data_IF_959753776243
#
_entry.id   IF_959753776243
#
_cell.length_a   1.000
_cell.length_b   1.000
_cell.length_c   1.000
_cell.angle_alpha   90.00
_cell.angle_beta   90.00
_cell.angle_gamma   90.00
#
_symmetry.space_group_name_H-M   'P 1'
#
loop_
_entity.id
_entity.type
_entity.pdbx_description
1 polymer ?
#
# COMPACT_ATOMS: atom_id res chain seq x y z
N UNK A 1 28.43 6.56 32.56
CA UNK A 1 27.51 6.80 32.45
C UNK A 1 27.19 7.98 31.26
N UNK A 2 27.49 9.10 31.15
CA UNK A 2 27.35 10.28 29.63
C UNK A 2 28.16 9.52 28.77
N UNK A 3 29.03 9.01 28.38
CA UNK A 3 29.45 8.68 27.25
C UNK A 3 28.99 6.95 26.75
N UNK A 4 28.25 6.01 27.56
CA UNK A 4 27.75 4.83 27.56
C UNK A 4 26.02 6.01 26.70
N UNK A 5 25.51 6.78 27.34
CA UNK A 5 24.44 7.43 27.03
C UNK A 5 25.17 8.19 25.77
N UNK A 6 25.69 8.80 24.88
CA UNK A 6 26.29 9.50 23.78
C UNK A 6 26.29 8.35 22.81
N UNK A 7 27.02 6.77 23.22
CA UNK A 7 27.14 5.70 22.56
C UNK A 7 26.12 5.59 21.91
N UNK A 8 24.84 5.10 22.90
CA UNK A 8 23.65 4.60 22.60
C UNK A 8 22.86 5.58 21.47
N UNK A 9 22.85 6.64 22.20
CA UNK A 9 22.23 7.99 21.26
C UNK A 9 22.77 7.92 19.23
N UNK A 10 23.92 7.52 19.31
CA UNK A 10 24.94 7.42 18.05
C UNK A 10 24.54 6.63 17.74
N UNK A 11 24.31 5.37 18.13
CA UNK A 11 24.28 4.36 17.38
C UNK A 11 22.79 4.03 16.74
N UNK A 12 22.07 4.56 18.15
CA UNK A 12 20.34 4.59 17.71
C UNK A 12 20.35 5.67 16.20
N UNK A 13 20.71 6.61 16.17
CA UNK A 13 20.49 7.76 15.23
C UNK A 13 21.07 7.06 13.75
N UNK A 14 22.04 6.30 14.21
CA UNK A 14 22.73 5.38 12.63
C UNK A 14 21.45 4.16 12.07
N UNK A 15 21.18 3.75 13.35
CA UNK A 15 20.45 2.38 12.78
C UNK A 15 18.74 3.52 11.86
N UNK A 16 18.41 4.08 13.04
CA UNK A 16 17.13 5.02 11.91
C UNK A 16 17.48 5.85 11.01
N UNK A 17 18.45 6.56 10.56
CA UNK A 17 18.96 6.94 9.13
C UNK A 17 18.99 5.70 8.33
N UNK A 18 19.81 4.13 8.58
CA UNK A 18 19.86 3.47 7.42
C UNK A 18 18.23 2.97 7.60
N UNK A 19 17.60 2.47 8.09
CA UNK A 19 15.91 2.17 8.41
C UNK A 19 15.67 3.05 7.45
N UNK A 20 15.06 4.42 7.79
CA UNK A 20 14.92 5.22 7.06
C UNK A 20 15.27 5.42 5.26
N UNK A 21 16.77 5.54 5.06
CA UNK A 21 16.73 5.34 3.95
C UNK A 21 16.68 4.12 3.27
N UNK A 22 16.70 3.25 3.67
CA UNK A 22 15.59 1.99 2.97
C UNK A 22 14.19 1.58 2.92
N UNK A 23 13.47 2.27 3.81
CA UNK A 23 12.10 2.52 3.39
C UNK A 23 12.23 3.29 2.35
N UNK A 24 13.03 4.47 2.62
CA UNK A 24 12.63 5.76 1.69
C UNK A 24 12.78 5.24 -0.08
N UNK A 25 13.85 5.04 -0.19
CA UNK A 25 14.50 3.81 -1.72
C UNK A 25 13.25 3.13 -2.08
N UNK A 26 12.84 2.38 -1.38
CA UNK A 26 11.86 1.41 -1.40
C UNK A 26 10.34 1.84 -2.08
N UNK A 27 10.24 2.79 -0.97
CA UNK A 27 8.91 3.45 -1.47
C UNK A 27 9.12 4.48 -3.07
N UNK A 28 10.40 5.24 -3.22
CA UNK A 28 10.47 6.07 -4.34
C UNK A 28 10.56 4.50 -5.43
N UNK A 29 10.95 3.33 -5.36
CA UNK A 29 11.03 2.16 -6.12
C UNK A 29 9.59 1.76 -6.63
N UNK A 30 9.02 1.74 -5.83
CA UNK A 30 7.58 1.31 -5.67
C UNK A 30 6.35 2.05 -6.36
N UNK A 31 6.65 3.73 -6.16
CA UNK A 31 6.05 4.61 -6.70
C UNK A 31 5.92 5.10 -8.39
N UNK A 32 7.27 4.70 -8.44
CA UNK A 32 7.89 4.63 -9.82
C UNK A 32 7.33 3.71 -10.81
N UNK A 33 7.41 2.40 -10.44
CA UNK A 33 6.77 1.49 -10.74
C UNK A 33 5.16 1.17 -11.00
N UNK A 34 4.09 1.91 -9.53
CA UNK A 34 3.12 1.93 -9.79
C UNK A 34 2.68 2.76 -10.75
N UNK A 35 3.22 4.17 -10.60
CA UNK A 35 2.74 5.50 -11.61
C UNK A 35 2.70 4.28 -13.10
N UNK A 36 3.89 3.60 -13.49
CA UNK A 36 4.16 3.05 -15.06
C UNK A 36 3.03 2.06 -15.29
N UNK A 37 3.00 1.31 -14.85
CA UNK A 37 1.31 0.46 -14.77
C UNK A 37 0.03 0.82 -14.34
N UNK A 38 -0.51 2.43 -14.07
CA UNK A 38 -0.96 2.70 -13.62
C UNK A 38 -1.55 3.76 -15.11
N UNK A 39 -0.39 3.90 -15.77
CA UNK A 39 -0.52 4.36 -16.99
C UNK A 39 -0.90 3.25 -17.77
N UNK A 40 0.01 1.77 -18.32
CA UNK A 40 0.06 0.93 -18.58
C UNK A 40 -1.55 0.56 -18.99
N UNK A 41 -2.14 0.37 -17.43
CA UNK A 41 -3.28 0.21 -16.95
C UNK A 41 -4.72 1.20 -18.26
N UNK A 42 -4.36 1.73 -17.97
CA UNK A 42 -5.06 3.19 -18.89
C UNK A 42 -5.00 3.15 -20.09
N UNK A 43 -3.42 3.08 -20.84
CA UNK A 43 -3.78 2.40 -22.39
C UNK A 43 -4.35 1.46 -22.51
N UNK A 44 -4.58 0.41 -21.99
CA UNK A 44 -4.71 -1.15 -21.83
C UNK A 44 -6.55 -0.36 -22.16
N UNK A 45 -7.11 0.51 -21.20
CA UNK A 45 -8.41 0.62 -21.23
C UNK A 45 -9.17 1.37 -22.43
N UNK A 46 -8.22 2.58 -23.01
CA UNK A 46 -8.32 3.18 -23.92
C UNK A 46 -8.19 2.19 -25.46
N UNK A 47 -7.61 1.07 -25.20
CA UNK A 47 -7.49 0.45 -26.46
C UNK A 47 -8.38 -0.64 -26.69
N UNK A 48 -9.60 -1.21 -24.87
CA UNK A 48 -10.20 -1.51 -25.44
C UNK A 48 -11.63 -1.41 -25.97
N UNK A 49 -11.32 -0.26 -25.43
CA UNK A 49 -12.38 0.66 -25.54
C UNK A 49 -12.42 1.62 -27.18
N UNK A 50 -11.67 1.75 -28.04
CA UNK A 50 -10.93 1.92 -29.16
C UNK A 50 -11.49 0.60 -30.05
N UNK A 51 -10.94 -0.20 -29.44
CA UNK A 51 -11.32 -1.85 -30.11
C UNK A 51 -12.74 -2.01 -30.55
N UNK A 52 -13.68 -1.95 -29.26
CA UNK A 52 -15.55 -1.75 -29.02
C UNK A 52 -15.84 -1.04 -30.11
N UNK A 53 -15.06 0.41 -29.96
CA UNK A 53 -15.70 0.93 -31.27
C UNK A 53 -15.60 0.89 -32.43
N UNK A 54 -14.15 0.31 -32.82
CA UNK A 54 -14.09 0.11 -34.23
C UNK A 54 -14.48 -1.35 -34.60
N UNK A 55 -14.63 -2.51 -33.71
CA UNK A 55 -15.43 -3.61 -33.66
C UNK A 55 -16.79 -3.38 -34.53
N UNK A 56 -17.94 -3.04 -33.17
CA UNK A 56 -19.28 -1.84 -33.40
C UNK A 56 -19.74 -1.30 -34.74
N UNK A 57 -18.10 -0.41 -35.08
CA UNK A 57 -18.45 0.20 -36.80
C UNK A 57 -18.15 -0.43 -37.79
N UNK A 58 -17.85 -1.90 -37.49
CA UNK A 58 -17.32 -2.27 -38.90
C UNK A 58 -15.74 -2.16 -39.51
N UNK A 59 -14.81 -1.25 -38.76
CA UNK A 59 -13.70 -0.90 -38.97
C UNK A 59 -12.68 -1.90 -39.24
N UNK A 60 -12.54 -3.22 -39.60
CA UNK A 60 -11.61 -4.25 -39.15
C UNK A 60 -10.08 -3.44 -39.94
N UNK A 61 -9.88 -2.70 -40.24
CA UNK A 61 -8.17 -2.45 -40.97
C UNK A 61 -8.06 -1.37 -39.38
N UNK A 62 -8.92 -0.64 -38.57
CA UNK A 62 -8.18 -0.19 -37.53
C UNK A 62 -8.13 -1.21 -36.09
N UNK A 63 -9.05 -2.07 -35.81
CA UNK A 63 -9.28 -3.30 -35.44
C UNK A 63 -7.66 -4.03 -35.72
N UNK A 64 -7.25 -4.15 -36.97
CA UNK A 64 -6.15 -4.70 -37.08
C UNK A 64 -5.00 -3.78 -36.73
N UNK A 65 -5.11 -3.08 -36.79
CA UNK A 65 -4.06 -1.44 -36.30
C UNK A 65 -4.16 -1.64 -35.00
N UNK A 66 -5.31 -1.62 -33.72
CA UNK A 66 -5.11 -1.52 -32.48
C UNK A 66 -4.64 -3.06 -31.55
N UNK A 67 -4.68 -4.51 -32.52
CA UNK A 67 -4.40 -5.76 -32.50
C UNK A 67 -2.75 -5.73 -32.44
N UNK A 68 -2.36 -4.60 -33.40
CA UNK A 68 -0.84 -4.25 -33.29
C UNK A 68 0.01 -3.76 -31.66
N UNK A 69 -1.37 -2.42 -31.38
CA UNK A 69 -0.52 -1.65 -30.14
C UNK A 69 -0.90 -2.95 -28.86
N UNK A 70 -2.05 -3.70 -29.27
CA UNK A 70 -1.92 -4.74 -27.91
C UNK A 70 -1.22 -5.68 -27.74
N UNK A 71 -0.22 -6.41 -28.99
CA UNK A 71 0.77 -6.84 -29.36
C UNK A 71 2.22 -6.43 -28.54
N UNK A 72 2.36 -5.03 -28.79
CA UNK A 72 3.60 -4.31 -28.08
C UNK A 72 3.08 -4.19 -26.52
N UNK A 73 1.91 -4.28 -25.74
CA UNK A 73 1.90 -4.11 -24.60
C UNK A 73 1.53 -4.85 -23.87
N UNK A 74 1.24 -6.39 -24.51
CA UNK A 74 1.09 -7.32 -23.50
C UNK A 74 2.24 -8.38 -23.69
N UNK A 75 2.29 -9.39 -22.79
CA UNK A 75 3.00 -10.71 -22.90
C UNK A 75 3.02 -11.75 -23.58
N UNK A 76 4.33 -11.63 -24.26
CA UNK A 76 3.75 -12.32 -25.72
C UNK A 76 4.50 -13.93 -24.89
N UNK A 77 4.93 -14.23 -24.04
CA UNK A 77 5.08 -15.53 -23.40
C UNK A 77 3.94 -15.99 -22.41
N UNK A 78 2.60 -15.38 -22.44
CA UNK A 78 1.78 -15.15 -21.03
C UNK A 78 0.83 -15.76 -22.34
N UNK A 79 0.20 -16.96 -21.88
CA UNK A 79 -1.03 -18.24 -22.60
C UNK A 79 -2.15 -17.20 -22.58
N UNK A 80 -2.36 -16.60 -21.65
CA UNK A 80 -3.64 -15.81 -21.19
C UNK A 80 -3.75 -14.39 -22.12
N UNK A 81 -2.64 -13.59 -22.48
CA UNK A 81 -2.19 -12.76 -22.87
C UNK A 81 -2.43 -12.98 -24.51
N UNK A 82 -1.44 -14.14 -24.97
CA UNK A 82 -1.80 -14.27 -26.21
C UNK A 82 -3.12 -14.94 -26.92
N UNK A 83 -4.05 -15.30 -26.04
CA UNK A 83 -5.48 -15.51 -26.05
C UNK A 83 -6.29 -14.27 -26.31
N UNK A 84 -5.69 -12.89 -25.58
CA UNK A 84 -5.99 -11.74 -25.92
C UNK A 84 -6.28 -11.39 -27.67
N UNK A 85 -4.84 -11.57 -28.29
CA UNK A 85 -4.57 -11.33 -29.48
C UNK A 85 -5.49 -12.50 -30.52
N UNK A 86 -5.23 -13.48 -29.81
CA UNK A 86 -6.09 -14.90 -30.99
C UNK A 86 -7.46 -13.87 -31.31
N UNK A 87 -8.29 -13.91 -30.00
CA UNK A 87 -9.67 -13.37 -30.06
C UNK A 87 -10.08 -11.91 -31.32
N UNK A 88 -8.37 -11.21 -30.91
CA UNK A 88 -9.08 -10.14 -31.75
C UNK A 88 -8.56 -10.55 -33.42
N UNK A 89 -7.73 -11.78 -33.52
CA UNK A 89 -7.60 -12.04 -34.75
C UNK A 89 -8.90 -12.45 -35.40
N UNK A 90 -9.81 -13.15 -34.63
CA UNK A 90 -10.89 -13.58 -34.65
C UNK A 90 -12.12 -12.42 -35.23
N UNK A 91 -11.99 -11.84 -34.56
CA UNK A 91 -12.84 -10.65 -34.84
C UNK A 91 -12.98 -9.84 -36.21
N UNK A 92 -11.64 -9.99 -36.71
CA UNK A 92 -11.06 -9.45 -38.20
C UNK A 92 -11.37 -10.77 -39.09
N UNK A 93 -11.62 -11.58 -38.94
CA UNK A 93 -11.95 -13.07 -39.54
C UNK A 93 -13.65 -13.59 -39.77
N UNK A 94 -13.88 -13.86 -38.59
CA UNK A 94 -15.26 -13.94 -38.04
C UNK A 94 -16.41 -13.10 -38.79
N UNK A 95 -17.32 -13.59 -39.30
CA UNK A 95 -18.83 -12.97 -39.87
C UNK A 95 -19.51 -12.34 -38.90
N UNK A 96 -20.12 -11.03 -39.44
CA UNK A 96 -20.14 -9.90 -38.62
C UNK A 96 -21.13 -10.38 -37.68
N UNK A 97 -22.04 -11.26 -37.47
CA UNK A 97 -22.85 -12.08 -36.56
C UNK A 97 -22.04 -12.10 -35.30
N UNK A 98 -20.88 -12.78 -35.82
CA UNK A 98 -19.51 -13.34 -34.53
C UNK A 98 -18.77 -12.58 -33.98
N UNK A 99 -18.81 -10.99 -35.02
CA UNK A 99 -17.35 -10.43 -33.83
C UNK A 99 -17.77 -9.87 -32.90
N UNK A 100 -19.00 -9.76 -32.55
CA UNK A 100 -19.41 -8.71 -31.21
C UNK A 100 -19.22 -10.39 -29.90
N UNK A 101 -19.21 -11.31 -30.04
CA UNK A 101 -19.47 -12.68 -29.21
C UNK A 101 -17.30 -12.68 -28.78
N UNK A 102 -16.67 -12.28 -30.23
CA UNK A 102 -15.49 -11.95 -29.79
C UNK A 102 -15.01 -11.09 -28.84
N UNK A 103 -15.26 -9.98 -29.62
CA UNK A 103 -15.56 -8.65 -29.02
C UNK A 103 -15.37 -8.72 -27.35
N UNK A 104 -16.50 -9.41 -26.75
CA UNK A 104 -16.88 -10.16 -25.74
C UNK A 104 -16.24 -10.77 -24.69
N UNK A 105 -15.75 -11.60 -25.36
CA UNK A 105 -14.34 -12.37 -25.30
C UNK A 105 -13.58 -11.57 -24.63
N UNK A 106 -12.90 -10.94 -25.30
CA UNK A 106 -11.92 -10.27 -25.70
C UNK A 106 -11.86 -9.12 -24.10
N UNK A 107 -13.14 -8.51 -24.13
CA UNK A 107 -13.45 -7.27 -23.22
C UNK A 107 -13.10 -8.02 -21.88
N UNK A 108 -13.76 -8.97 -21.49
CA UNK A 108 -13.82 -9.83 -20.39
C UNK A 108 -11.81 -10.60 -20.00
N UNK A 109 -11.60 -11.08 -21.18
CA UNK A 109 -10.30 -11.44 -20.87
C UNK A 109 -9.17 -9.96 -20.56
N UNK A 110 -9.57 -8.87 -20.98
CA UNK A 110 -9.36 -7.50 -20.94
C UNK A 110 -8.99 -7.45 -19.40
N UNK A 111 -10.31 -7.54 -19.03
CA UNK A 111 -10.94 -7.09 -17.00
C UNK A 111 -10.13 -8.23 -16.71
N UNK A 112 -10.19 -9.68 -16.81
CA UNK A 112 -9.22 -10.50 -15.84
C UNK A 112 -8.39 -9.84 -15.73
N UNK A 113 -6.82 -9.37 -17.04
CA UNK A 113 -6.27 -9.03 -17.27
C UNK A 113 -5.43 -8.38 -16.06
N UNK A 114 -6.72 -6.86 -15.98
CA UNK A 114 -6.42 -5.72 -14.76
C UNK A 114 -6.82 -5.76 -13.99
N UNK A 115 -7.74 -6.87 -13.97
CA UNK A 115 -7.72 -7.38 -12.04
C UNK A 115 -6.44 -8.18 -11.99
N UNK A 116 -5.93 -8.80 -12.60
CA UNK A 116 -4.53 -9.51 -12.21
C UNK A 116 -3.40 -8.41 -11.87
N UNK A 117 -3.28 -7.31 -12.69
CA UNK A 117 -2.28 -6.69 -12.83
C UNK A 117 -2.58 -5.61 -11.44
N UNK A 118 -3.72 -5.27 -11.02
CA UNK A 118 -4.33 -4.80 -9.49
C UNK A 118 -3.59 -5.69 -8.31
N UNK A 119 -4.27 -6.86 -8.13
CA UNK A 119 -3.48 -8.15 -7.38
C UNK A 119 -1.98 -8.08 -6.95
N UNK A 120 -1.27 -8.05 -8.45
CA UNK A 120 0.16 -7.74 -8.18
C UNK A 120 0.35 -6.67 -8.00
N UNK A 121 -0.15 -5.86 -8.17
CA UNK A 121 0.70 -4.03 -7.51
C UNK A 121 0.26 -3.84 -6.15
N UNK A 122 -0.91 -4.57 -5.39
CA UNK A 122 -1.02 -4.43 -4.07
C UNK A 122 -0.20 -5.32 -3.62
N UNK A 123 0.20 -6.57 -4.08
CA UNK A 123 1.37 -7.80 -3.65
C UNK A 123 2.58 -7.10 -3.19
N UNK A 124 3.36 -6.43 -4.15
CA UNK A 124 4.69 -5.57 -4.39
C UNK A 124 4.43 -4.50 -3.94
N UNK A 125 3.48 -3.85 -3.29
CA UNK A 125 3.77 -2.72 -2.46
C UNK A 125 3.42 -3.10 -1.34
N UNK A 126 2.97 -4.49 -0.62
CA UNK A 126 2.99 -4.92 0.77
C UNK A 126 5.10 -5.25 1.45
N UNK A 127 4.95 -4.82 2.50
CA UNK A 127 6.22 -5.25 2.95
C UNK A 127 6.74 -6.80 3.26
N UNK A 128 7.64 -7.23 3.21
CA UNK A 128 8.26 -8.33 3.34
C UNK A 128 7.75 -9.31 3.65
N UNK A 129 7.62 -8.63 5.20
CA UNK A 129 7.03 -9.82 6.52
C UNK A 129 5.45 -10.30 5.77
N UNK A 130 5.25 -9.37 5.38
CA UNK A 130 3.43 -9.74 4.50
C UNK A 130 2.94 -9.94 4.04
N UNK A 131 4.15 -9.80 2.60
CA UNK A 131 3.91 -11.21 1.67
C UNK A 131 3.39 -12.90 1.69
N UNK A 132 1.98 -12.85 1.29
CA UNK A 132 2.12 -14.11 1.13
C UNK A 132 1.86 -14.44 -0.65
N UNK A 133 1.81 -15.62 -0.56
CA UNK A 133 1.49 -15.81 -2.29
C UNK A 133 1.38 -14.89 -3.39
N UNK A 134 2.48 -14.38 -4.28
CA UNK A 134 1.76 -14.25 -5.28
C UNK A 134 0.36 -14.57 -6.12
N UNK A 135 -0.17 -13.36 -6.29
CA UNK A 135 -1.63 -13.57 -6.91
C UNK A 135 -1.09 -14.43 -8.15
N UNK A 136 -2.13 -15.30 -8.70
CA UNK A 136 -1.70 -15.87 -9.98
C UNK A 136 -3.02 -15.50 -11.02
N UNK A 137 -2.76 -16.10 -12.12
CA UNK A 137 -4.11 -15.45 -13.03
C UNK A 137 -4.91 -16.27 -12.83
N UNK A 138 -6.34 -15.78 -12.73
CA UNK A 138 -7.58 -16.70 -13.01
C UNK A 138 -7.72 -16.66 -14.48
N UNK A 139 -8.01 -18.32 -14.62
CA UNK A 139 -8.54 -18.69 -16.11
C UNK A 139 -9.74 -18.39 -16.80
N UNK A 140 -9.57 -17.88 -18.03
CA UNK A 140 -10.96 -16.74 -18.67
C UNK A 140 -12.01 -18.26 -18.59
N UNK A 141 -12.99 -18.32 -17.93
CA UNK A 141 -14.37 -18.94 -18.10
C UNK A 141 -15.43 -18.21 -18.66
N UNK A 142 -16.13 -18.95 -20.07
CA UNK A 142 -16.72 -17.86 -21.09
C UNK A 142 -18.32 -18.02 -19.95
N UNK A 143 -19.08 -16.17 -19.99
CA UNK A 143 -20.07 -15.90 -19.30
C UNK A 143 -21.22 -17.13 -19.64
N UNK A 144 -21.52 -18.39 -20.68
CA UNK A 144 -22.07 -19.14 -20.96
C UNK A 144 -22.08 -20.54 -19.96
N UNK A 145 -21.42 -20.03 -18.67
CA UNK A 145 -21.15 -21.19 -17.72
C UNK A 145 -21.37 -20.85 -16.82
N UNK A 146 -21.33 -19.40 -15.70
CA UNK A 146 -21.58 -18.99 -14.83
C UNK A 146 -22.43 -18.61 -13.68
N UNK A 147 -23.07 -19.47 -12.86
CA UNK A 147 -24.44 -18.96 -12.00
C UNK A 147 -23.60 -18.98 -10.96
N UNK A 148 -22.14 -18.88 -10.83
CA UNK A 148 -21.75 -18.88 -8.81
C UNK A 148 -21.10 -17.68 -8.68
N UNK A 149 -21.61 -17.17 -7.74
CA UNK A 149 -21.00 -15.68 -6.90
C UNK A 149 -19.50 -16.01 -6.16
N UNK A 150 -18.65 -15.47 -6.75
CA UNK A 150 -17.12 -15.56 -6.42
C UNK A 150 -17.07 -14.63 -5.28
N UNK A 151 -17.50 -15.14 -4.46
CA UNK A 151 -17.53 -14.65 -2.23
C UNK A 151 -15.66 -14.66 -2.24
N UNK A 152 -14.85 -14.15 -2.33
CA UNK A 152 -13.44 -14.06 -1.24
C UNK A 152 -13.39 -12.60 -1.10
N UNK A 153 -13.67 -11.73 0.11
CA UNK A 153 -13.21 -11.04 1.25
C UNK A 153 -12.02 -12.03 2.11
N UNK A 154 -10.80 -11.54 1.94
CA UNK A 154 -9.87 -11.99 2.75
C UNK A 154 -9.82 -10.89 3.62
N UNK A 155 -10.85 -11.51 5.08
CA UNK A 155 -10.29 -10.41 6.49
C UNK A 155 -9.35 -10.99 6.98
N UNK A 156 -8.59 -10.23 7.29
CA UNK A 156 -7.29 -9.83 7.68
C UNK A 156 -7.20 -10.46 8.93
N UNK A 157 -7.00 -11.54 9.66
CA UNK A 157 -7.32 -12.13 10.72
C UNK A 157 -6.95 -11.04 11.84
N UNK A 158 -8.45 -10.86 12.92
CA UNK A 158 -8.23 -9.81 14.21
C UNK A 158 -7.20 -10.25 15.02
N UNK A 159 -6.62 -11.16 14.99
CA UNK A 159 -5.55 -11.46 15.75
C UNK A 159 -3.82 -10.84 15.27
N UNK A 160 -3.85 -10.97 13.39
CA UNK A 160 -2.50 -10.21 13.34
C UNK A 160 -2.72 -8.91 12.76
N UNK A 161 -3.68 -8.13 13.31
CA UNK A 161 -3.75 -6.43 13.54
C UNK A 161 -3.64 -6.15 14.98
N UNK A 162 -4.32 -6.86 16.01
CA UNK A 162 -3.75 -6.70 17.16
C UNK A 162 -2.39 -7.05 17.79
N UNK A 163 -1.49 -8.16 17.15
CA UNK A 163 -0.58 -7.88 17.03
C UNK A 163 0.54 -7.08 16.96
N UNK A 164 0.15 -6.39 15.36
CA UNK A 164 0.41 -5.47 14.65
C UNK A 164 0.29 -4.00 15.95
N UNK A 165 -0.92 -4.13 16.33
CA UNK A 165 -0.55 -2.69 17.48
C UNK A 165 -0.10 -2.85 18.63
N UNK A 166 0.07 -4.22 19.37
CA UNK A 166 1.17 -4.49 20.56
C UNK A 166 2.43 -3.80 20.09
N UNK A 167 3.02 -4.29 19.25
CA UNK A 167 4.22 -4.33 18.52
C UNK A 167 4.30 -2.70 18.82
N UNK A 168 3.57 -1.55 17.87
CA UNK A 168 3.59 -0.21 17.77
C UNK A 168 3.43 0.32 19.02
N UNK A 169 2.44 -0.17 19.93
CA UNK A 169 2.00 0.40 21.60
C UNK A 169 3.72 0.08 22.26
N UNK A 170 4.17 -1.26 21.72
CA UNK A 170 5.57 -1.40 22.92
C UNK A 170 6.73 -0.41 22.17
N UNK A 171 6.83 -0.44 20.64
CA UNK A 171 7.79 0.81 20.24
C UNK A 171 7.61 2.11 20.42
N UNK A 172 6.59 2.64 20.84
CA UNK A 172 5.83 3.70 21.59
C UNK A 172 6.07 4.50 22.76
N UNK A 173 6.09 2.87 23.81
CA UNK A 173 6.67 3.18 25.01
C UNK A 173 8.02 3.41 25.47
N UNK A 174 8.70 2.54 24.58
CA UNK A 174 10.12 2.34 24.43
C UNK A 174 10.80 3.60 23.80
N UNK A 175 10.44 4.67 23.31
CA UNK A 175 10.44 6.03 22.80
C UNK A 175 9.94 7.07 23.68
N UNK A 176 9.00 7.22 24.34
CA UNK A 176 8.49 7.71 25.60
C UNK A 176 9.58 7.58 26.60
N UNK A 177 9.56 6.31 27.10
CA UNK A 177 10.81 6.11 28.45
C UNK A 177 12.51 6.65 27.87
N UNK A 178 12.50 6.76 26.23
CA UNK A 178 13.59 7.05 25.76
C UNK A 178 13.67 8.62 25.91
N UNK A 179 12.67 9.38 25.61
CA UNK A 179 12.46 10.74 25.85
C UNK A 179 12.28 11.39 27.21
N UNK A 180 11.66 10.67 27.89
CA UNK A 180 11.24 10.88 29.52
C UNK A 180 12.34 11.09 30.02
N UNK A 181 12.68 9.34 29.81
CA UNK A 181 13.98 9.57 30.59
C UNK A 181 15.65 10.48 30.74
N UNK A 182 15.32 11.39 29.31
CA UNK A 182 15.81 12.57 29.58
C UNK A 182 15.56 13.87 30.53
N UNK A 183 14.38 13.67 31.25
CA UNK A 183 13.79 14.20 31.98
C UNK A 183 14.19 14.58 33.03
N UNK A 184 15.02 15.78 33.93
CA UNK A 184 15.09 15.64 35.28
C UNK A 184 14.67 14.63 36.39
N UNK A 185 13.03 15.21 36.49
CA UNK A 185 12.12 14.28 37.20
C UNK A 185 11.76 12.75 37.26
N UNK A 186 11.98 12.06 36.32
CA UNK A 186 11.65 10.88 35.72
C UNK A 186 13.04 10.19 36.03
N UNK A 187 14.56 10.77 36.08
CA UNK A 187 15.40 10.28 35.65
C UNK A 187 15.73 10.30 37.45
N UNK A 188 15.56 11.00 38.02
CA UNK A 188 15.43 11.05 39.94
C UNK A 188 14.83 9.80 40.51
N UNK A 189 13.20 9.79 39.98
CA UNK A 189 12.57 8.57 40.24
C UNK A 189 13.11 7.36 39.73
N UNK A 190 14.02 7.18 38.41
CA UNK A 190 14.81 5.87 38.24
C UNK A 190 15.96 5.85 38.90
N UNK A 191 16.81 6.96 39.44
CA UNK A 191 17.74 6.44 40.15
C UNK A 191 17.84 6.00 41.61
N UNK A 192 16.05 7.03 42.10
CA UNK A 192 15.84 6.28 43.72
C UNK A 192 15.44 4.71 43.18
N UNK A 193 14.77 4.41 42.33
CA UNK A 193 14.06 2.96 42.34
C UNK A 193 15.55 1.95 41.76
N UNK A 194 16.93 2.35 41.57
CA UNK A 194 17.82 1.83 41.28
C UNK A 194 19.01 2.03 42.40
N UNK A 195 18.64 2.37 43.22
CA UNK A 195 19.68 2.27 44.83
C UNK A 195 19.81 1.55 45.19
N UNK A 196 20.72 0.71 44.95
CA UNK A 196 21.28 -0.73 45.94
C UNK A 196 20.75 -0.65 47.32
N UNK A 197 20.81 0.50 48.23
CA UNK A 197 20.61 0.66 49.48
C UNK A 197 18.86 0.40 49.94
N UNK A 198 18.41 0.16 48.74
CA UNK A 198 16.72 -0.08 48.79
C UNK A 198 16.26 -1.11 47.79
N UNK A 199 15.68 -1.86 48.08
CA UNK A 199 15.34 -3.13 48.09
C UNK A 199 13.63 -2.62 47.44
N UNK A 200 13.40 -2.83 46.49
CA UNK A 200 11.62 -2.72 46.27
C UNK A 200 11.28 -4.18 45.64
N UNK A 201 9.65 -4.12 46.11
CA UNK A 201 9.32 -5.63 46.02
C UNK A 201 9.00 -5.24 44.16
N UNK A 202 8.96 -6.42 43.60
CA UNK A 202 8.51 -6.72 42.22
C UNK A 202 7.15 -6.34 41.87
N UNK A 203 6.43 -5.82 42.87
CA UNK A 203 4.82 -5.17 42.22
C UNK A 203 5.20 -3.61 42.00
N UNK A 204 6.18 -3.21 42.91
CA UNK A 204 6.48 -1.76 42.69
C UNK A 204 7.48 -1.68 41.32
N UNK A 205 8.21 -2.31 40.29
CA UNK A 205 8.79 -2.44 39.86
C UNK A 205 7.41 -2.56 38.40
N UNK A 206 6.62 -3.35 38.32
CA UNK A 206 5.26 -3.68 37.47
C UNK A 206 4.69 -2.40 37.69
N UNK A 207 4.70 -1.63 39.04
CA UNK A 207 3.39 -0.16 39.03
C UNK A 207 4.50 0.67 37.82
N UNK A 208 5.81 0.83 37.99
CA UNK A 208 6.47 1.66 37.42
C UNK A 208 6.37 1.64 36.02
N UNK A 209 6.07 0.56 35.20
CA UNK A 209 6.24 -0.29 34.22
C UNK A 209 4.92 0.59 33.51
N UNK A 210 3.76 0.02 34.39
CA UNK A 210 2.57 0.08 33.91
C UNK A 210 1.99 1.86 33.82
N UNK A 211 3.19 2.60 34.92
CA UNK A 211 2.12 3.75 34.74
C UNK A 211 3.26 4.55 33.45
N UNK A 212 4.67 3.84 33.68
CA UNK A 212 4.99 4.50 31.95
C UNK A 212 4.48 4.22 30.91
N UNK A 213 4.18 2.92 30.62
CA UNK A 213 2.86 2.68 29.79
C UNK A 213 2.38 3.47 29.36
N UNK A 214 0.78 4.16 30.60
CA UNK A 214 -0.30 4.72 30.34
C UNK A 214 0.95 6.01 30.05
N UNK A 215 1.26 7.20 30.89
CA UNK A 215 2.09 8.15 30.63
C UNK A 215 2.50 8.11 29.17
N UNK A 216 2.99 7.15 28.09
CA UNK A 216 3.92 6.99 26.76
C UNK A 216 2.56 6.65 25.72
N UNK A 217 1.10 6.43 26.25
CA UNK A 217 -0.26 6.08 25.50
C UNK A 217 -0.70 7.43 25.53
N UNK A 218 -1.02 8.30 26.78
CA UNK A 218 -1.23 9.72 26.91
C UNK A 218 -0.76 10.80 25.82
N UNK A 219 0.98 10.84 26.28
CA UNK A 219 1.64 11.54 25.36
C UNK A 219 1.44 11.07 23.84
N UNK A 220 1.49 10.34 23.07
CA UNK A 220 1.07 9.72 21.91
C UNK A 220 -0.01 9.80 21.61
N UNK A 221 -1.35 10.26 22.46
CA UNK A 221 -2.33 10.38 22.04
C UNK A 221 -2.51 12.10 21.66
N UNK A 222 -2.28 12.68 23.04
CA UNK A 222 -1.74 14.22 22.86
C UNK A 222 -1.41 14.93 21.42
N UNK A 223 0.03 14.05 21.44
CA UNK A 223 1.07 14.22 20.42
C UNK A 223 0.12 14.07 18.87
N UNK A 224 -0.56 12.87 18.70
CA UNK A 224 -1.62 12.88 17.63
C UNK A 224 -2.59 13.99 17.32
N UNK A 225 -3.25 14.17 18.62
CA UNK A 225 -4.52 15.53 18.79
C UNK A 225 -3.89 16.85 18.32
N UNK A 226 -2.69 16.88 18.66
CA UNK A 226 -1.90 18.31 18.74
C UNK A 226 -1.49 18.26 16.48
N UNK A 227 -1.02 17.49 16.30
CA UNK A 227 -0.60 16.99 14.79
C UNK A 227 -1.94 16.97 13.86
N UNK A 228 -2.50 16.69 14.16
CA UNK A 228 -3.93 17.29 13.72
C UNK A 228 -5.34 18.05 13.77
N UNK A 229 -4.32 19.03 14.62
CA UNK A 229 -4.91 20.31 14.74
C UNK A 229 -3.95 21.50 14.19
N UNK A 230 -2.52 21.07 13.85
CA UNK A 230 -1.30 22.04 13.68
C UNK A 230 -2.22 21.34 11.74
N UNK A 231 -2.24 20.24 11.45
CA UNK A 231 -2.34 20.31 10.16
C UNK A 231 -4.04 20.97 9.72
N UNK A 232 -4.53 21.08 10.71
CA UNK A 232 -6.32 21.68 10.14
C UNK A 232 -5.68 22.98 10.08
N UNK A 233 -4.98 23.90 11.32
CA UNK A 233 -4.68 24.78 10.94
C UNK A 233 -4.11 25.60 9.65
N UNK A 234 -2.96 24.69 9.19
CA UNK A 234 -2.43 24.90 7.74
C UNK A 234 -3.45 24.75 6.97
N UNK A 235 -4.03 23.63 6.43
CA UNK A 235 -5.11 23.88 5.94
C UNK A 235 -6.28 25.19 5.47
N UNK A 236 -6.32 25.57 6.72
CA UNK A 236 -7.73 26.92 6.95
C UNK A 236 -6.37 27.76 6.41
N UNK A 237 -5.10 28.03 6.92
CA UNK A 237 -4.23 29.00 6.62
C UNK A 237 -4.28 29.20 4.51
N UNK A 238 -3.85 28.05 4.23
CA UNK A 238 -3.73 27.89 2.97
C UNK A 238 -4.68 28.36 2.23
N UNK A 239 -6.21 27.89 2.17
CA UNK A 239 -7.69 28.44 2.27
C UNK A 239 -7.94 30.08 1.96
N UNK A 240 -7.46 30.11 3.19
CA UNK A 240 -7.47 31.67 3.42
C UNK A 240 -6.64 32.55 2.35
N UNK A 241 -5.58 32.57 1.99
CA UNK A 241 -4.49 33.09 1.14
C UNK A 241 -4.96 32.92 -0.19
N UNK A 242 -5.14 31.39 -0.55
CA UNK A 242 -5.61 30.97 -1.93
C UNK A 242 -6.94 32.29 -2.08
N UNK A 243 -7.85 32.19 -1.01
CA UNK A 243 -9.25 33.29 -1.63
C UNK A 243 -8.65 34.61 -1.52
N UNK A 244 -8.07 34.88 -0.78
CA UNK A 244 -7.47 36.26 -0.99
C UNK A 244 -6.92 36.65 -2.33
N UNK A 245 -6.07 36.14 -3.04
CA UNK A 245 -5.83 36.04 -4.55
C UNK A 245 -6.74 36.15 -5.42
N UNK A 246 -7.62 35.47 -5.23
CA UNK A 246 -8.68 35.28 -6.34
C UNK A 246 -10.06 36.68 -6.31
N UNK A 247 -9.65 37.71 -5.23
CA UNK A 247 -10.32 38.72 -5.44
C UNK A 247 -8.93 39.66 -5.45
N UNK A 248 -8.46 39.72 -5.76
CA UNK A 248 -7.78 40.83 -6.56
C UNK A 248 -7.43 40.91 -7.91
#
# INVERSE_FOLDING_TARGET
MLTEILGAAATGAIISAFATMRVAARNIHVDSVTKERTKWREHIRELADKLTMATRNGQLQEVQRLRLQFQLRLNPQDEADRSILSNIDRIVTAPATQRLVALDDVTARVALLLKHDWERAKYETRFWITRGKAPQRVAYVPATVVGKEVSARRDMSFLTAVGWLATMIAAAGVIFFLAAGLSKPFSELLMNFNDPATTHPAREWVGLAVAALIFGLMWSILHLVFKIAEKKLVDEGGRSVAKRQVNV
#
